data_IF_833380617602
#
_entry.id   IF_833380617602
#
_cell.length_a   1.000
_cell.length_b   1.000
_cell.length_c   1.000
_cell.angle_alpha   90.00
_cell.angle_beta   90.00
_cell.angle_gamma   90.00
#
_symmetry.space_group_name_H-M   'P 1'
#
loop_
_entity.id
_entity.type
_entity.pdbx_description
1 polymer ?
#
# COMPACT_ATOMS: atom_id res chain seq x y z
N UNK A 1 -11.32 20.19 -7.28
CA UNK A 1 -10.23 20.80 -7.38
C UNK A 1 -9.48 19.29 -7.13
N UNK A 2 -8.43 18.52 -8.32
CA UNK A 2 -8.40 17.34 -8.00
C UNK A 2 -6.77 17.73 -7.10
N UNK A 3 -6.32 17.14 -5.91
CA UNK A 3 -5.14 17.05 -5.63
C UNK A 3 -4.25 16.49 -6.19
N UNK A 4 -3.65 16.58 -7.23
CA UNK A 4 -2.06 16.58 -8.00
C UNK A 4 -1.04 15.96 -6.81
N UNK A 5 -0.95 14.82 -6.74
CA UNK A 5 0.46 14.63 -5.29
C UNK A 5 1.70 15.00 -5.70
N UNK A 6 2.46 15.48 -5.76
CA UNK A 6 4.05 15.46 -5.87
C UNK A 6 4.39 14.31 -6.22
N UNK A 7 5.57 13.73 -6.95
CA UNK A 7 6.53 12.88 -6.85
C UNK A 7 7.02 12.72 -5.71
N UNK A 8 7.32 13.87 -5.09
CA UNK A 8 8.01 13.50 -3.46
C UNK A 8 7.06 13.14 -2.70
N UNK A 9 5.43 13.64 -2.95
CA UNK A 9 4.69 12.82 -2.05
C UNK A 9 3.97 11.59 -2.12
N UNK A 10 4.19 10.75 -3.85
CA UNK A 10 3.86 9.66 -4.01
C UNK A 10 5.28 9.03 -3.25
N UNK A 11 6.05 9.46 -3.48
CA UNK A 11 7.56 8.67 -2.76
C UNK A 11 7.22 8.28 -1.26
N UNK A 12 7.21 9.80 -0.72
CA UNK A 12 6.60 9.48 0.62
C UNK A 12 5.89 8.29 1.09
N UNK A 13 4.24 8.33 0.33
CA UNK A 13 3.41 7.45 0.45
C UNK A 13 4.01 5.65 0.57
N UNK A 14 4.54 5.94 -0.82
CA UNK A 14 4.90 4.76 -0.76
C UNK A 14 5.98 4.46 0.30
N UNK A 15 7.01 4.69 0.63
CA UNK A 15 7.80 4.35 2.05
C UNK A 15 6.92 4.10 3.10
N UNK A 16 5.84 5.13 3.44
CA UNK A 16 5.13 4.92 4.35
C UNK A 16 4.32 3.62 4.55
N UNK A 17 3.60 3.28 3.13
CA UNK A 17 3.03 2.25 3.00
C UNK A 17 3.83 1.13 3.25
N UNK A 18 4.94 0.93 3.04
CA UNK A 18 6.05 -0.07 3.38
C UNK A 18 6.12 -0.51 4.42
N UNK A 19 5.86 0.73 5.28
CA UNK A 19 6.67 0.58 6.33
C UNK A 19 5.17 -0.42 7.56
N UNK A 20 3.77 0.57 7.45
CA UNK A 20 2.78 -0.21 7.67
C UNK A 20 2.56 -1.48 7.44
N UNK A 21 2.45 -2.18 6.02
CA UNK A 21 2.66 -3.33 5.50
C UNK A 21 3.79 -4.43 6.16
N UNK A 22 4.82 -4.11 6.65
CA UNK A 22 5.94 -4.71 7.67
C UNK A 22 4.81 -5.04 8.57
N UNK A 23 4.76 -3.99 9.64
CA UNK A 23 4.42 -3.64 10.59
C UNK A 23 3.21 -4.45 10.79
N UNK A 24 2.39 -4.65 10.44
CA UNK A 24 0.84 -5.20 9.86
C UNK A 24 1.28 -6.59 9.68
N UNK A 25 2.13 -7.19 9.10
CA UNK A 25 2.60 -8.75 8.91
C UNK A 25 3.23 -9.07 10.22
N UNK A 26 3.85 -8.11 10.67
CA UNK A 26 4.81 -8.79 11.87
C UNK A 26 3.23 -8.93 13.01
N UNK A 27 2.56 -7.93 13.16
CA UNK A 27 1.51 -8.02 13.79
C UNK A 27 0.56 -9.82 13.86
N UNK A 28 0.68 -9.53 12.30
CA UNK A 28 -0.51 -10.57 11.82
C UNK A 28 0.21 -12.18 12.32
N UNK A 29 1.43 -12.06 12.28
CA UNK A 29 2.74 -12.83 12.60
C UNK A 29 2.15 -13.42 13.81
N UNK A 30 2.38 -12.33 15.32
CA UNK A 30 2.09 -12.72 16.96
C UNK A 30 1.02 -12.73 17.13
N UNK A 31 -0.54 -12.26 15.87
CA UNK A 31 -1.78 -12.84 16.80
C UNK A 31 -2.14 -14.11 16.62
N UNK A 32 -2.21 -14.55 17.55
CA UNK A 32 -2.96 -16.17 18.00
C UNK A 32 -4.17 -16.38 17.64
N UNK A 33 -5.59 -15.46 17.01
CA UNK A 33 -6.29 -14.96 16.82
C UNK A 33 -7.03 -15.39 15.98
N UNK A 34 -7.46 -15.87 15.13
CA UNK A 34 -7.95 -16.75 13.53
C UNK A 34 -8.68 -15.52 12.98
N UNK A 35 -9.77 -14.70 13.73
CA UNK A 35 -10.65 -14.27 13.28
C UNK A 35 -9.66 -11.83 12.98
N UNK A 36 -8.75 -11.88 13.88
CA UNK A 36 -7.90 -10.66 13.62
C UNK A 36 -7.21 -11.04 12.65
N UNK A 37 -6.40 -12.16 12.77
CA UNK A 37 -5.55 -12.73 11.40
C UNK A 37 -6.32 -12.45 10.03
N UNK A 38 -7.44 -12.84 9.98
CA UNK A 38 -8.46 -12.83 8.82
C UNK A 38 -8.48 -11.36 8.44
N UNK A 39 -8.84 -10.36 9.39
CA UNK A 39 -9.33 -9.11 9.14
C UNK A 39 -7.66 -8.45 8.34
N UNK A 40 -6.48 -8.98 9.16
CA UNK A 40 -5.12 -8.18 8.90
C UNK A 40 -5.02 -8.57 7.23
N UNK A 41 -5.29 -10.28 6.89
CA UNK A 41 -5.15 -10.31 6.11
C UNK A 41 -5.97 -9.33 4.93
N UNK A 42 -7.64 -9.15 5.08
CA UNK A 42 -8.40 -8.39 4.06
C UNK A 42 -7.74 -6.96 4.01
N UNK A 43 -7.20 -5.94 5.11
CA UNK A 43 -6.57 -5.22 5.26
C UNK A 43 -5.70 -4.95 4.45
N UNK A 44 -4.24 -6.36 4.55
CA UNK A 44 -3.58 -6.08 3.18
C UNK A 44 -3.82 -6.32 2.25
N UNK A 45 -4.63 -7.07 1.75
CA UNK A 45 -5.18 -7.22 -0.07
C UNK A 45 -5.88 -5.92 -0.50
N UNK A 46 -6.41 -5.57 0.18
CA UNK A 46 -7.10 -4.01 0.14
C UNK A 46 -5.90 -2.68 0.10
N UNK A 47 -4.42 -2.68 0.31
CA UNK A 47 -3.18 -2.15 0.35
C UNK A 47 -3.21 -2.38 -0.72
N UNK A 48 -2.85 -3.83 -1.26
CA UNK A 48 -2.32 -4.29 -2.45
C UNK A 48 -2.78 -3.53 -3.69
N UNK A 49 -4.34 -3.58 -3.50
CA UNK A 49 -5.01 -3.43 -4.58
C UNK A 49 -4.96 -2.11 -4.76
N UNK A 50 -4.10 -1.00 -3.96
CA UNK A 50 -4.37 0.06 -4.10
C UNK A 50 -2.95 0.64 -4.68
N UNK A 51 -1.87 -0.17 -4.40
CA UNK A 51 -0.52 -0.14 -4.65
C UNK A 51 -0.57 -0.54 -6.24
N UNK A 52 -0.82 -1.62 -6.62
CA UNK A 52 -1.55 -1.70 -8.04
C UNK A 52 -2.13 -0.73 -9.21
N UNK A 53 -2.91 -0.07 -8.49
CA UNK A 53 -3.42 0.83 -9.10
C UNK A 53 -2.49 2.65 -9.44
N UNK A 54 -1.86 2.54 -8.38
CA UNK A 54 -1.00 3.70 -8.02
C UNK A 54 0.11 3.24 -9.42
N UNK A 55 1.08 1.98 -9.21
CA UNK A 55 1.90 1.46 -10.04
C UNK A 55 0.95 1.72 -11.57
N UNK A 56 0.13 1.27 -12.31
CA UNK A 56 -0.78 1.51 -13.11
C UNK A 56 -0.55 3.07 -13.50
N UNK A 57 -0.92 3.98 -12.40
CA UNK A 57 -0.74 5.02 -12.91
C UNK A 57 0.92 5.86 -13.08
N UNK A 58 1.64 5.58 -12.23
CA UNK A 58 3.00 5.55 -12.58
C UNK A 58 3.59 5.39 -13.68
N UNK A 59 2.82 3.78 -14.61
CA UNK A 59 3.61 3.51 -15.70
C UNK A 59 2.88 4.26 -17.09
N UNK A 60 1.74 4.91 -16.89
CA UNK A 60 0.94 5.93 -17.67
C UNK A 60 1.78 7.00 -17.75
N UNK A 61 2.11 7.70 -16.52
CA UNK A 61 2.67 8.81 -16.55
C UNK A 61 4.09 9.00 -17.11
N UNK A 62 4.85 7.24 -17.41
CA UNK A 62 6.55 7.63 -18.26
C UNK A 62 5.68 7.91 -19.37
N UNK A 63 6.56 9.04 -19.85
CA UNK A 63 6.50 8.93 -21.44
C UNK A 63 7.24 7.98 -22.32
N UNK A 64 6.71 6.92 -23.15
CA UNK A 64 7.64 6.29 -23.90
C UNK A 64 8.73 6.67 -24.37
N UNK A 65 9.55 6.63 -24.00
CA UNK A 65 10.61 6.60 -24.51
C UNK A 65 11.00 6.16 -25.75
#
# INVERSE_FOLDING_TARGET
MVLELSQQQIHLLHACLAESIRELREEAIHTDALALREELRKKLNRVKALQRQVEGLMQREQPSL
#
